data_IF_259375683214
#
_entry.id   IF_259375683214
#
_cell.length_a   1.000
_cell.length_b   1.000
_cell.length_c   1.000
_cell.angle_alpha   90.00
_cell.angle_beta   90.00
_cell.angle_gamma   90.00
#
_symmetry.space_group_name_H-M   'P 1'
#
loop_
_entity.id
_entity.type
_entity.pdbx_description
1 polymer ?
#
# COMPACT_ATOMS: atom_id res chain seq x y z
N UNK A 1 13.40 14.92 9.69
CA UNK A 1 12.95 15.73 8.97
C UNK A 1 12.41 15.95 7.96
N UNK A 2 11.59 16.97 7.93
CA UNK A 2 11.08 17.04 6.63
C UNK A 2 11.24 17.91 5.42
N UNK A 3 10.89 17.24 4.53
CA UNK A 3 11.78 17.44 3.24
C UNK A 3 10.40 18.83 2.55
N UNK A 4 10.27 19.93 1.86
CA UNK A 4 9.70 20.63 1.64
C UNK A 4 8.91 20.31 0.39
N UNK A 5 9.35 19.03 -0.61
CA UNK A 5 8.67 18.43 -1.49
C UNK A 5 7.21 17.64 -0.90
N UNK A 6 8.07 17.04 0.39
CA UNK A 6 7.28 15.99 0.44
C UNK A 6 6.53 16.31 1.31
N UNK A 7 6.54 17.66 2.32
CA UNK A 7 5.45 18.15 3.21
C UNK A 7 4.13 18.24 2.76
N UNK A 8 3.57 17.81 3.77
CA UNK A 8 1.79 17.79 3.44
C UNK A 8 1.50 17.10 1.81
N UNK A 9 2.34 16.92 1.35
CA UNK A 9 2.29 16.29 -0.05
C UNK A 9 0.86 14.94 0.43
N UNK A 10 0.18 14.57 -0.40
CA UNK A 10 -0.81 13.31 -0.11
C UNK A 10 -0.41 12.77 -0.71
N UNK A 11 0.10 11.41 -0.65
CA UNK A 11 0.60 10.27 -0.87
C UNK A 11 -0.22 9.02 -0.98
N UNK A 12 -0.63 8.02 -2.13
CA UNK A 12 -1.04 6.82 -2.02
C UNK A 12 -0.45 6.03 -2.26
N UNK A 13 -0.35 5.14 -0.97
CA UNK A 13 0.66 3.62 -1.03
C UNK A 13 -0.52 2.57 -1.34
N UNK A 14 -0.64 1.29 -2.27
CA UNK A 14 -0.99 0.20 -2.03
C UNK A 14 0.44 -0.24 -2.00
N UNK A 15 -0.06 -1.89 -1.13
CA UNK A 15 0.98 -2.57 -0.56
C UNK A 15 1.52 -1.93 0.67
N UNK A 16 1.35 -1.33 1.10
CA UNK A 16 2.13 -0.48 2.50
C UNK A 16 2.51 -1.72 3.73
N UNK A 17 1.58 -2.69 3.64
CA UNK A 17 1.59 -3.43 4.56
C UNK A 17 2.77 -4.56 4.64
N UNK A 18 3.51 -4.85 3.26
CA UNK A 18 4.48 -5.83 2.85
C UNK A 18 5.73 -4.82 3.37
N UNK A 19 7.06 -5.52 2.83
CA UNK A 19 8.41 -5.29 3.52
C UNK A 19 8.76 -3.92 2.71
N UNK A 20 8.73 -3.77 1.50
CA UNK A 20 8.99 -2.42 0.67
C UNK A 20 8.09 -1.59 1.19
N UNK A 21 6.92 -2.03 1.15
CA UNK A 21 5.63 -0.49 1.35
C UNK A 21 5.98 -0.05 2.51
N UNK A 22 5.90 -0.91 3.30
CA UNK A 22 6.27 -0.31 4.77
C UNK A 22 7.50 0.37 5.23
N UNK A 23 8.73 0.19 4.68
CA UNK A 23 9.96 0.97 5.03
C UNK A 23 9.66 2.31 4.04
N UNK A 24 8.73 2.03 2.46
CA UNK A 24 8.98 3.73 1.90
C UNK A 24 7.59 4.50 2.75
N UNK A 25 6.50 3.83 3.91
CA UNK A 25 5.81 4.76 4.31
C UNK A 25 6.19 5.27 5.12
N UNK A 26 7.34 4.46 6.27
CA UNK A 26 8.14 5.24 7.10
C UNK A 26 9.17 6.38 6.80
N UNK A 27 9.74 5.82 5.62
CA UNK A 27 10.17 7.32 5.25
C UNK A 27 9.39 8.22 4.74
N UNK A 28 8.85 8.38 3.88
CA UNK A 28 7.85 9.34 3.53
C UNK A 28 7.26 9.87 5.04
N UNK A 29 6.81 9.72 5.64
CA UNK A 29 6.18 9.51 7.35
C UNK A 29 7.09 10.51 7.39
N UNK A 30 8.53 10.12 7.64
CA UNK A 30 10.01 11.23 8.13
C UNK A 30 9.65 12.21 7.40
N UNK A 31 9.50 12.39 6.23
CA UNK A 31 9.90 13.42 5.38
C UNK A 31 8.51 14.64 5.11
N UNK A 32 7.52 13.96 6.19
CA UNK A 32 6.49 15.01 6.26
C UNK A 32 5.01 14.69 5.50
N UNK A 33 5.10 13.58 4.59
CA UNK A 33 4.04 13.42 3.72
C UNK A 33 2.47 12.65 4.64
N UNK A 34 1.77 12.87 4.21
CA UNK A 34 0.61 12.52 4.30
C UNK A 34 0.18 11.48 3.67
N UNK A 35 -0.01 10.66 4.40
CA UNK A 35 -0.25 9.17 3.93
C UNK A 35 -1.55 8.19 3.87
N UNK A 36 -2.12 7.73 2.41
CA UNK A 36 -3.31 6.50 2.64
C UNK A 36 -2.82 5.62 2.35
N UNK A 37 -2.77 4.16 3.39
CA UNK A 37 -2.42 3.05 2.84
C UNK A 37 -3.39 2.08 2.55
N UNK A 38 -3.34 1.42 1.45
CA UNK A 38 -4.53 0.65 1.21
C UNK A 38 -3.58 -0.94 0.51
N UNK A 39 -4.24 -2.14 1.53
CA UNK A 39 -3.45 -2.85 1.25
C UNK A 39 -4.22 -4.22 1.92
N UNK A 40 -3.65 -5.83 1.81
CA UNK A 40 -4.44 -6.85 2.68
C UNK A 40 -3.74 -6.46 4.24
N UNK A 41 -4.30 -7.10 5.32
CA UNK A 41 -3.78 -7.05 6.04
C UNK A 41 -2.84 -7.91 6.54
N UNK A 42 -1.62 -7.71 7.02
CA UNK A 42 -0.17 -8.67 6.91
C UNK A 42 -0.95 -10.04 7.70
N UNK A 43 -0.17 -10.79 7.19
CA UNK A 43 -0.83 -12.49 7.78
C UNK A 43 0.54 -12.39 9.24
N UNK A 44 1.39 -12.23 9.41
CA UNK A 44 1.75 -12.42 10.62
C UNK A 44 2.06 -10.78 11.48
N UNK A 45 2.28 -11.20 13.19
CA UNK A 45 2.15 -10.04 13.72
C UNK A 45 3.39 -9.78 13.96
N UNK A 46 4.26 -10.45 13.52
CA UNK A 46 5.87 -10.22 13.26
C UNK A 46 6.17 -9.12 11.86
N UNK A 47 5.74 -8.80 11.39
CA UNK A 47 5.84 -8.30 10.19
C UNK A 47 5.92 -7.18 10.70
N UNK A 48 6.87 -6.39 9.40
CA UNK A 48 7.26 -5.13 9.28
C UNK A 48 6.58 -3.95 9.62
N UNK A 49 5.01 -4.01 9.54
CA UNK A 49 4.09 -2.96 9.95
C UNK A 49 3.88 -3.39 10.88
N UNK A 50 3.83 -4.45 11.97
CA UNK A 50 2.91 -4.06 12.94
C UNK A 50 4.55 -3.83 14.04
N UNK A 51 5.61 -4.56 13.76
CA UNK A 51 7.10 -4.18 14.65
C UNK A 51 7.78 -2.92 14.65
N UNK A 52 7.34 -2.03 13.54
CA UNK A 52 7.70 -0.85 13.38
C UNK A 52 6.40 0.58 13.19
N UNK A 53 5.47 -0.60 13.36
CA UNK A 53 3.98 1.03 13.83
C UNK A 53 3.86 1.57 12.86
N UNK A 54 3.65 0.98 11.73
CA UNK A 54 4.01 1.83 10.09
C UNK A 54 2.47 2.49 10.17
N UNK A 55 1.53 1.61 10.71
CA UNK A 55 0.03 2.54 10.63
C UNK A 55 0.48 3.49 11.40
N UNK A 56 0.72 4.26 12.22
CA UNK A 56 0.80 5.30 13.38
C UNK A 56 0.84 6.63 12.77
N UNK A 57 -0.27 7.77 12.51
CA UNK A 57 0.08 8.69 11.63
C UNK A 57 -0.50 8.47 10.54
N UNK A 58 -0.96 7.59 9.99
CA UNK A 58 -1.34 7.66 8.69
C UNK A 58 -2.67 6.78 8.21
N UNK A 59 -3.30 7.35 7.32
CA UNK A 59 -5.20 6.55 7.10
C UNK A 59 -4.77 5.07 6.66
N UNK A 60 -4.47 3.81 7.28
CA UNK A 60 -4.04 2.77 6.68
C UNK A 60 -5.84 1.68 6.85
N UNK A 61 -5.65 1.39 5.53
CA UNK A 61 -6.98 0.45 4.86
C UNK A 61 -6.52 -0.48 4.69
N UNK A 62 -6.95 -1.60 5.04
CA UNK A 62 -7.24 -3.52 4.49
C UNK A 62 -8.47 -3.71 4.16
N UNK A 63 -7.71 -3.78 2.47
CA UNK A 63 -8.84 -3.96 1.57
C UNK A 63 -7.57 -4.50 0.80
N UNK A 64 -8.66 -5.68 -0.54
CA UNK A 64 -8.28 -5.84 -1.49
C UNK A 64 -8.03 -5.10 -2.60
N UNK A 65 -6.89 -5.25 -3.57
CA UNK A 65 -6.81 -4.22 -4.75
C UNK A 65 -7.67 -4.49 -5.90
N UNK A 66 -8.03 -5.80 -5.76
CA UNK A 66 -9.23 -6.26 -6.52
C UNK A 66 -10.58 -6.02 -6.56
N UNK A 67 -11.14 -5.37 -5.18
CA UNK A 67 -12.36 -4.76 -4.92
C UNK A 67 -12.21 -3.47 -6.03
N UNK A 68 -12.58 -2.90 -7.29
CA UNK A 68 -12.29 -1.98 -7.79
C UNK A 68 -13.03 -0.80 -6.77
N UNK A 69 -14.20 -1.19 -6.36
CA UNK A 69 -15.36 0.27 -5.69
C UNK A 69 -14.95 0.96 -4.88
N UNK A 70 -14.27 -0.30 -3.43
CA UNK A 70 -13.61 0.35 -2.37
C UNK A 70 -12.41 1.18 -2.63
N UNK A 71 -11.68 0.58 -4.02
CA UNK A 71 -10.56 1.27 -4.27
C UNK A 71 -10.83 2.40 -5.00
N UNK A 72 -11.53 2.61 -5.54
CA UNK A 72 -11.88 4.13 -6.61
C UNK A 72 -12.74 5.22 -5.53
N UNK A 73 -13.72 4.62 -4.32
CA UNK A 73 -14.05 5.59 -3.35
C UNK A 73 -12.62 6.20 -2.72
N UNK A 74 -11.47 5.64 -2.04
CA UNK A 74 -10.79 5.68 -1.38
C UNK A 74 -9.89 6.42 -1.75
N UNK A 75 -9.63 6.08 -3.07
CA UNK A 75 -8.65 7.64 -4.39
C UNK A 75 -9.53 8.47 -4.57
N UNK A 76 -10.57 8.87 -4.63
CA UNK A 76 -11.78 9.80 -4.69
C UNK A 76 -11.84 10.48 -3.38
N UNK A 77 -11.90 9.99 -2.69
CA UNK A 77 -12.07 10.67 -1.07
C UNK A 77 -10.52 11.69 -0.61
N UNK A 78 -9.47 10.64 -0.81
CA UNK A 78 -8.05 11.07 -0.31
C UNK A 78 -7.75 12.18 -1.18
N UNK A 79 -7.47 12.07 -3.18
CA UNK A 79 -7.49 12.90 -3.65
C UNK A 79 -5.74 13.09 -3.48
N UNK A 80 -5.11 12.11 -4.14
CA UNK A 80 -3.79 11.56 -3.69
C UNK A 80 -2.94 12.75 -4.82
N UNK A 81 -1.80 13.07 -4.70
CA UNK A 81 -0.60 13.89 -5.36
C UNK A 81 -0.07 12.57 -6.40
N UNK A 82 0.49 12.05 -5.24
CA UNK A 82 1.28 10.38 -5.82
C UNK A 82 0.71 9.86 -5.46
N UNK A 83 1.18 8.72 -6.35
CA UNK A 83 0.64 7.11 -6.34
C UNK A 83 1.71 6.18 -6.32
N UNK A 84 2.06 5.39 -5.10
CA UNK A 84 3.10 4.34 -5.75
C UNK A 84 2.23 3.22 -5.53
N UNK A 85 2.43 2.43 -6.55
CA UNK A 85 2.08 1.13 -6.69
C UNK A 85 2.57 -0.25 -5.98
N UNK A 86 2.39 -0.83 -4.63
CA UNK A 86 3.44 -1.52 -4.37
C UNK A 86 2.66 -2.88 -3.79
N UNK A 87 1.44 -3.20 -4.21
CA UNK A 87 0.60 -4.11 -4.06
C UNK A 87 0.61 -5.51 -5.49
N UNK A 88 0.84 -6.39 -4.45
CA UNK A 88 1.17 -7.38 -5.64
C UNK A 88 1.28 -9.17 -4.70
N UNK A 89 1.43 -9.86 -5.29
CA UNK A 89 1.31 -11.19 -5.08
C UNK A 89 3.01 -12.08 -5.39
N UNK A 90 3.46 -11.18 -4.77
CA UNK A 90 5.33 -11.43 -4.91
C UNK A 90 6.23 -12.81 -4.97
N UNK A 91 5.68 -13.36 -4.18
CA UNK A 91 6.06 -14.78 -3.96
C UNK A 91 6.25 -16.22 -5.08
N UNK A 92 7.21 -16.15 -5.73
CA UNK A 92 7.62 -17.24 -6.73
C UNK A 92 6.62 -18.63 -6.50
N UNK A 93 6.73 -19.17 -5.44
CA UNK A 93 6.28 -20.73 -4.92
C UNK A 93 4.81 -20.19 -5.45
N UNK A 94 4.42 -19.14 -4.59
CA UNK A 94 2.39 -18.87 -4.72
C UNK A 94 2.18 -18.79 -6.40
N UNK A 95 2.94 -18.82 -7.33
CA UNK A 95 2.68 -18.47 -8.31
C UNK A 95 2.47 -19.29 -9.13
N UNK A 96 3.84 -20.58 -9.05
CA UNK A 96 3.59 -21.64 -9.51
C UNK A 96 2.11 -23.09 -8.86
N UNK A 97 1.48 -22.22 -7.83
CA UNK A 97 0.60 -23.24 -6.61
C UNK A 97 -0.72 -22.82 -7.40
N UNK A 98 -1.10 -21.38 -7.60
CA UNK A 98 -2.40 -20.41 -7.83
C UNK A 98 -1.84 -19.15 -8.61
N UNK A 99 -1.23 -19.62 -10.34
CA UNK A 99 -1.28 -18.80 -11.07
C UNK A 99 -2.17 -17.62 -11.65
N UNK A 100 -3.65 -18.24 -11.39
CA UNK A 100 -4.38 -17.43 -11.71
C UNK A 100 -4.68 -15.93 -10.38
N UNK A 101 -4.29 -16.23 -9.26
CA UNK A 101 -4.07 -15.02 -8.32
C UNK A 101 -3.09 -14.20 -8.00
N UNK A 102 -1.79 -14.91 -8.45
CA UNK A 102 -0.79 -13.89 -9.11
C UNK A 102 -1.24 -12.93 -10.25
N UNK A 103 -1.97 -13.75 -11.58
CA UNK A 103 -1.75 -12.84 -12.48
C UNK A 103 -3.23 -12.21 -12.01
N UNK A 104 -4.38 -12.44 -11.61
CA UNK A 104 -5.85 -11.23 -11.43
C UNK A 104 -4.68 -10.57 -10.32
N UNK A 105 -4.07 -10.32 -9.40
CA UNK A 105 -3.80 -9.63 -8.34
C UNK A 105 -2.62 -8.43 -9.16
N UNK A 106 -2.07 -9.28 -9.96
CA UNK A 106 -0.69 -8.03 -10.45
C UNK A 106 -1.00 -7.32 -12.03
N UNK A 107 -2.08 -7.95 -12.42
CA UNK A 107 -2.79 -7.31 -13.67
C UNK A 107 -3.67 -6.56 -13.21
N UNK A 108 -4.99 -7.17 -12.92
CA UNK A 108 -6.07 -7.02 -13.00
C UNK A 108 -6.28 -5.83 -11.50
N UNK A 109 -5.87 -5.96 -10.39
CA UNK A 109 -5.22 -5.01 -9.42
C UNK A 109 -4.87 -3.52 -10.02
N UNK A 110 -3.48 -3.79 -10.50
CA UNK A 110 -2.71 -2.55 -11.44
C UNK A 110 -4.06 -1.89 -12.08
N UNK A 111 -4.71 -2.60 -12.94
CA UNK A 111 -5.74 -2.53 -14.12
C UNK A 111 -7.06 -0.86 -13.21
N UNK A 112 -7.11 -1.90 -12.00
CA UNK A 112 -7.73 -1.25 -11.44
C UNK A 112 -7.85 0.68 -10.69
N UNK A 113 -6.50 0.22 -10.17
CA UNK A 113 -5.88 1.26 -9.64
C UNK A 113 -5.68 2.65 -10.92
#
# INVERSE_FOLDING_TARGET
MKNPFWNNRKVFITGHTGFKGGWLTLWLKSLGAKICGYALKPESKKSLYYEAEVSKGIDSNFNNILNYKQLSQKVSQFSPEVVFHLAAQPLVKESYICPQKTFSTNISGTINL
#
